data_IF_930953841395
#
_entry.id   IF_930953841395
#
_cell.length_a   1.000
_cell.length_b   1.000
_cell.length_c   1.000
_cell.angle_alpha   90.00
_cell.angle_beta   90.00
_cell.angle_gamma   90.00
#
_symmetry.space_group_name_H-M   'P 1'
#
loop_
_entity.id
_entity.type
_entity.pdbx_description
1 polymer ?
#
# COMPACT_ATOMS: atom_id res chain seq x y z
N UNK A 1 -26.13 -20.75 -7.83
CA UNK A 1 -27.11 -19.71 -7.51
C UNK A 1 -26.71 -19.68 -5.68
N UNK A 2 -26.35 -18.36 -5.43
CA UNK A 2 -27.08 -16.78 -4.97
C UNK A 2 -25.57 -15.82 -5.22
N UNK A 3 -25.54 -14.95 -6.09
CA UNK A 3 -25.61 -13.91 -6.34
C UNK A 3 -26.37 -13.08 -5.66
N UNK A 4 -26.80 -12.47 -4.81
CA UNK A 4 -28.09 -11.83 -3.99
C UNK A 4 -27.88 -11.72 -2.17
N UNK A 5 -26.97 -10.96 -1.76
CA UNK A 5 -26.93 -10.95 -0.54
C UNK A 5 -27.00 -9.41 0.17
N UNK A 6 -26.04 -8.70 -1.07
CA UNK A 6 -25.21 -7.55 -0.57
C UNK A 6 -25.65 -6.50 -1.59
N UNK A 7 -26.78 -6.60 -2.52
CA UNK A 7 -26.90 -5.45 -3.71
C UNK A 7 -28.40 -4.88 -3.82
N UNK A 8 -29.28 -4.10 -2.61
CA UNK A 8 -30.08 -3.65 -2.99
C UNK A 8 -29.96 -2.02 -2.75
N UNK A 9 -30.48 -1.29 -3.72
CA UNK A 9 -30.69 -0.19 -4.11
C UNK A 9 -30.17 0.80 -3.72
N UNK A 10 -29.07 0.72 -3.74
CA UNK A 10 -27.63 1.83 -3.42
C UNK A 10 -27.98 3.25 -4.19
N UNK A 11 -28.46 4.55 -3.27
CA UNK A 11 -28.34 5.93 -3.98
C UNK A 11 -27.16 6.09 -3.91
N UNK A 12 -26.62 6.16 -4.85
CA UNK A 12 -25.00 6.75 -4.81
C UNK A 12 -25.20 7.89 -3.69
N UNK A 13 -24.08 7.57 -2.83
CA UNK A 13 -24.26 8.84 -1.81
C UNK A 13 -22.87 9.40 -1.71
N UNK A 14 -21.57 8.65 -2.10
CA UNK A 14 -20.46 9.26 -2.64
C UNK A 14 -20.53 9.80 -3.94
N UNK A 15 -19.19 10.82 -3.68
CA UNK A 15 -19.11 11.74 -5.18
C UNK A 15 -18.41 11.10 -6.36
N UNK A 16 -18.76 11.74 -7.40
CA UNK A 16 -18.93 11.65 -9.21
C UNK A 16 -16.97 11.29 -9.62
N UNK A 17 -16.44 11.81 -8.82
CA UNK A 17 -14.84 11.94 -8.76
C UNK A 17 -14.48 12.24 -7.47
N UNK A 18 -12.79 11.26 -7.66
CA UNK A 18 -11.97 10.95 -6.93
C UNK A 18 -10.43 11.72 -7.17
N UNK A 19 -9.68 11.75 -5.95
CA UNK A 19 -8.27 12.47 -6.32
C UNK A 19 -7.71 11.19 -7.82
N UNK A 20 -8.34 9.84 -8.08
CA UNK A 20 -7.69 9.28 -8.48
C UNK A 20 -8.71 9.23 -10.42
N UNK A 21 -9.24 10.26 -10.63
CA UNK A 21 -10.09 10.39 -11.45
C UNK A 21 -11.60 10.20 -11.35
N UNK A 22 -12.45 10.27 -12.27
CA UNK A 22 -13.54 10.08 -11.77
C UNK A 22 -14.39 8.79 -11.67
N UNK A 23 -15.29 8.63 -11.01
CA UNK A 23 -15.34 6.94 -10.00
C UNK A 23 -15.95 6.37 -11.60
N UNK A 24 -15.73 5.30 -12.03
CA UNK A 24 -16.15 4.12 -12.74
C UNK A 24 -16.76 2.67 -11.74
N UNK A 25 -16.74 2.45 -10.93
CA UNK A 25 -17.39 1.38 -9.62
C UNK A 25 -17.34 2.04 -8.37
N UNK A 26 -18.22 1.70 -7.84
CA UNK A 26 -18.62 2.27 -6.14
C UNK A 26 -18.91 0.22 -5.85
N UNK A 27 -18.21 0.04 -3.82
CA UNK A 27 -19.12 -0.74 -3.69
C UNK A 27 -18.97 -0.11 -1.84
N UNK A 28 -19.64 -1.11 -1.11
CA UNK A 28 -19.90 -0.54 -0.27
C UNK A 28 -20.41 -1.54 1.23
N UNK A 29 -19.25 -1.61 2.45
CA UNK A 29 -19.20 -2.73 2.84
C UNK A 29 -20.08 -2.05 4.53
N UNK A 30 -20.99 -2.83 4.51
CA UNK A 30 -21.67 -2.75 6.07
C UNK A 30 -21.02 -3.30 7.01
N UNK A 31 -20.45 -2.51 7.96
CA UNK A 31 -19.94 -3.07 9.27
C UNK A 31 -20.89 -2.37 10.59
N UNK A 32 -20.74 -3.05 11.29
CA UNK A 32 -21.63 -2.82 12.68
C UNK A 32 -23.22 -2.10 11.91
N UNK A 33 -23.02 -0.82 12.59
CA UNK A 33 -24.04 0.21 11.90
C UNK A 33 -24.35 1.27 10.95
N UNK A 34 -22.35 1.00 10.85
CA UNK A 34 -21.63 1.91 9.27
C UNK A 34 -21.85 1.10 8.35
N UNK A 35 -21.67 2.19 7.12
CA UNK A 35 -21.31 2.55 5.62
C UNK A 35 -20.19 2.76 5.61
N UNK A 36 -19.19 1.83 4.63
CA UNK A 36 -17.89 2.24 4.30
C UNK A 36 -17.73 2.31 2.28
N UNK A 37 -17.75 3.33 1.84
CA UNK A 37 -18.16 3.48 0.67
C UNK A 37 -16.21 3.36 0.16
N UNK A 38 -16.08 2.23 -0.76
CA UNK A 38 -15.29 2.38 -1.87
C UNK A 38 -15.12 2.59 -3.27
N UNK A 39 -14.52 3.32 -3.58
CA UNK A 39 -14.45 3.78 -5.27
C UNK A 39 -13.46 3.31 -5.68
N UNK A 40 -13.65 2.83 -7.61
CA UNK A 40 -12.97 2.06 -8.09
C UNK A 40 -12.49 3.12 -9.36
N UNK A 41 -11.38 3.53 -10.01
CA UNK A 41 -11.01 4.06 -11.11
C UNK A 41 -10.44 3.23 -12.11
N UNK A 42 -10.07 3.92 -13.28
CA UNK A 42 -8.76 2.84 -14.05
C UNK A 42 -7.68 2.58 -12.90
N UNK A 43 -7.39 1.49 -12.56
CA UNK A 43 -6.15 0.57 -11.39
C UNK A 43 -5.95 1.53 -10.54
N UNK A 44 -7.22 1.80 -10.18
CA UNK A 44 -6.52 2.45 -8.23
C UNK A 44 -8.19 2.80 -8.11
N UNK A 45 -7.81 3.31 -6.42
CA UNK A 45 -9.23 3.79 -5.57
C UNK A 45 -8.82 3.82 -4.79
N UNK A 46 -10.16 4.00 -3.95
CA UNK A 46 -10.09 4.20 -2.15
C UNK A 46 -11.68 3.93 -1.40
N UNK A 47 -11.36 4.73 0.02
CA UNK A 47 -12.48 4.79 0.62
C UNK A 47 -12.91 6.44 1.21
N UNK A 48 -14.01 6.66 0.46
CA UNK A 48 -14.71 7.84 1.07
C UNK A 48 -15.16 7.87 2.03
N UNK A 49 -14.88 8.85 3.53
CA UNK A 49 -15.37 9.10 3.85
C UNK A 49 -16.45 10.67 3.64
N UNK A 50 -18.26 10.32 4.57
CA UNK A 50 -19.18 11.49 4.67
C UNK A 50 -18.45 12.43 5.71
N UNK A 51 -18.80 13.53 5.53
CA UNK A 51 -18.52 15.19 6.51
C UNK A 51 -18.86 14.86 7.69
N UNK A 52 -19.98 13.81 7.69
CA UNK A 52 -20.41 13.25 9.26
C UNK A 52 -19.49 12.61 9.59
N UNK A 53 -18.65 11.28 9.35
CA UNK A 53 -17.71 10.47 9.69
C UNK A 53 -16.13 11.03 9.56
N UNK A 54 -16.11 12.04 8.75
CA UNK A 54 -15.20 13.19 9.18
C UNK A 54 -14.76 13.44 10.70
N UNK A 55 -16.07 14.07 10.95
CA UNK A 55 -16.23 14.82 12.11
C UNK A 55 -15.76 13.63 13.55
N UNK A 56 -15.78 12.54 13.04
CA UNK A 56 -15.93 11.39 14.22
C UNK A 56 -14.21 10.41 13.77
N UNK A 57 -13.74 10.79 13.11
CA UNK A 57 -11.68 10.86 13.47
C UNK A 57 -11.69 11.22 14.28
N UNK A 58 -9.93 10.84 14.77
CA UNK A 58 -9.55 11.25 15.93
C UNK A 58 -9.42 13.14 14.80
N UNK A 59 -9.05 14.03 15.75
CA UNK A 59 -8.32 15.11 15.68
C UNK A 59 -7.12 15.28 14.40
N UNK A 60 -7.01 15.87 13.68
CA UNK A 60 -5.70 15.93 12.41
C UNK A 60 -6.42 14.62 11.46
N UNK A 61 -7.20 13.82 11.93
CA UNK A 61 -7.11 12.26 11.32
C UNK A 61 -8.18 12.21 10.06
N UNK A 62 -9.08 13.60 10.17
CA UNK A 62 -10.26 13.69 9.23
C UNK A 62 -10.48 14.11 7.94
N UNK A 63 -10.18 13.06 7.20
CA UNK A 63 -10.12 13.15 5.55
C UNK A 63 -11.25 12.58 4.66
N UNK A 64 -11.29 13.12 4.08
CA UNK A 64 -12.63 12.61 2.60
C UNK A 64 -11.68 11.75 1.94
N UNK A 65 -10.53 11.43 1.35
CA UNK A 65 -10.45 10.06 0.64
C UNK A 65 -9.13 9.24 1.61
N UNK A 66 -9.29 8.22 1.50
CA UNK A 66 -7.84 7.62 1.59
C UNK A 66 -7.88 6.31 1.02
N UNK A 67 -6.17 6.30 0.42
CA UNK A 67 -5.82 5.77 -0.63
C UNK A 67 -6.46 4.13 -0.19
N UNK A 68 -6.20 3.31 -1.14
CA UNK A 68 -7.02 1.85 -1.39
C UNK A 68 -5.75 0.90 -0.76
N UNK A 69 -4.46 0.98 -1.29
CA UNK A 69 -3.48 0.12 -0.57
C UNK A 69 -3.01 0.30 0.52
N UNK A 70 -2.47 1.50 1.19
CA UNK A 70 -2.09 1.90 2.61
C UNK A 70 -3.00 2.25 3.21
N UNK A 71 -4.24 2.90 2.92
CA UNK A 71 -4.58 3.93 4.00
C UNK A 71 -6.14 3.86 4.29
N UNK A 72 -6.70 2.73 3.50
CA UNK A 72 -8.46 2.96 3.61
C UNK A 72 -8.95 1.73 4.96
N UNK A 73 -7.62 0.88 5.45
CA UNK A 73 -8.02 0.29 6.80
C UNK A 73 -7.87 1.22 7.48
N UNK A 74 -7.63 2.25 7.78
CA UNK A 74 -7.53 3.04 8.98
C UNK A 74 -9.04 3.20 9.45
N UNK A 75 -9.82 4.17 8.66
CA UNK A 75 -11.30 4.69 9.06
C UNK A 75 -11.98 3.50 9.48
N UNK A 76 -11.72 2.30 8.84
CA UNK A 76 -12.49 0.98 9.31
C UNK A 76 -12.16 0.65 10.21
N UNK A 77 -10.24 0.25 10.84
CA UNK A 77 -10.19 0.36 11.92
C UNK A 77 -10.59 0.72 13.14
N UNK A 78 -10.49 2.19 12.91
CA UNK A 78 -10.65 3.03 14.08
C UNK A 78 -12.24 3.09 14.29
N UNK A 79 -13.13 3.46 13.39
CA UNK A 79 -14.68 2.80 13.89
C UNK A 79 -14.91 1.92 14.29
N UNK A 80 -14.39 0.50 13.91
CA UNK A 80 -14.42 -0.70 14.45
C UNK A 80 -13.98 -0.95 16.02
N UNK A 81 -12.92 -0.08 16.72
CA UNK A 81 -12.92 -0.37 17.54
C UNK A 81 -13.59 0.73 18.57
N UNK A 82 -13.91 1.64 17.74
CA UNK A 82 -14.66 2.11 18.80
C UNK A 82 -16.28 2.54 18.92
N UNK A 83 -17.17 1.78 18.13
CA UNK A 83 -18.11 1.20 17.98
C UNK A 83 -18.68 -0.24 18.71
N UNK A 84 -20.11 -0.08 18.54
CA UNK A 84 -20.54 -1.83 18.93
C UNK A 84 -20.78 -2.27 17.33
N UNK A 85 -20.20 -3.63 17.35
CA UNK A 85 -20.39 -4.56 16.27
C UNK A 85 -21.25 -5.64 16.61
N UNK A 86 -22.19 -5.50 15.73
CA UNK A 86 -23.69 -6.28 15.15
C UNK A 86 -23.40 -7.68 14.86
N UNK A 87 -22.38 -8.79 14.76
CA UNK A 87 -22.24 -9.45 14.45
C UNK A 87 -21.01 -9.88 14.77
N UNK A 88 -20.02 -11.24 14.05
CA UNK A 88 -18.96 -11.93 14.32
C UNK A 88 -17.81 -11.05 13.42
N UNK A 89 -17.47 -9.68 13.70
CA UNK A 89 -16.56 -9.39 12.42
C UNK A 89 -14.98 -9.33 12.92
N UNK A 90 -14.93 -10.32 14.02
CA UNK A 90 -13.64 -10.18 14.31
C UNK A 90 -12.43 -10.71 13.55
N UNK A 91 -12.45 -11.70 12.56
CA UNK A 91 -11.66 -11.02 11.83
C UNK A 91 -11.57 -10.44 10.87
N UNK A 92 -12.40 -9.76 10.52
CA UNK A 92 -12.31 -8.51 9.54
C UNK A 92 -11.53 -7.51 10.26
N UNK A 93 -12.10 -7.18 11.55
CA UNK A 93 -11.26 -6.35 12.89
C UNK A 93 -9.74 -6.84 12.66
N UNK A 94 -9.52 -7.69 12.66
CA UNK A 94 -8.16 -8.43 12.40
C UNK A 94 -6.82 -7.74 11.48
N UNK A 95 -7.54 -8.55 10.34
CA UNK A 95 -7.11 -7.64 9.00
C UNK A 95 -6.63 -6.22 8.93
N UNK A 96 -8.01 -5.72 9.11
CA UNK A 96 -7.87 -4.37 9.38
C UNK A 96 -6.90 -3.59 10.46
N UNK A 97 -6.37 -3.80 11.37
CA UNK A 97 -5.51 -4.00 12.22
C UNK A 97 -4.37 -4.41 11.94
N UNK A 98 -4.10 -5.66 11.11
CA UNK A 98 -3.23 -5.88 10.75
C UNK A 98 -2.66 -5.33 9.84
N UNK A 99 -3.18 -4.80 8.65
CA UNK A 99 -3.03 -3.86 7.52
C UNK A 99 -2.65 -2.09 8.65
N UNK A 100 -3.26 -1.66 8.87
CA UNK A 100 -2.72 -0.56 10.05
C UNK A 100 -1.62 -0.47 10.08
N UNK A 101 -1.19 -1.64 11.07
CA UNK A 101 0.24 -2.09 11.20
C UNK A 101 1.31 -1.85 10.37
N UNK A 102 1.06 -2.82 9.54
CA UNK A 102 1.66 -2.55 8.22
C UNK A 102 2.50 -1.79 7.80
N UNK A 103 1.29 -0.81 7.48
CA UNK A 103 1.57 0.54 6.35
C UNK A 103 1.12 1.70 6.99
N UNK A 104 0.61 1.92 8.11
CA UNK A 104 0.39 3.19 8.92
C UNK A 104 1.28 2.97 10.14
N UNK A 105 2.03 1.80 10.73
CA UNK A 105 2.62 2.40 12.25
C UNK A 105 2.53 3.52 12.75
N UNK A 106 2.75 4.69 12.11
CA UNK A 106 3.28 5.63 13.19
C UNK A 106 1.22 6.29 13.46
N UNK A 107 0.53 6.10 12.36
CA UNK A 107 -1.09 6.49 13.07
C UNK A 107 -1.48 5.34 14.05
N UNK A 108 -1.47 4.36 13.79
CA UNK A 108 -1.68 3.23 14.87
C UNK A 108 -0.94 3.33 16.40
N UNK A 109 0.14 3.93 16.21
CA UNK A 109 1.17 4.34 17.55
C UNK A 109 0.50 5.38 18.14
N UNK A 110 0.37 6.65 17.18
CA UNK A 110 -0.31 7.55 17.82
C UNK A 110 -1.36 7.67 18.30
N UNK A 111 -2.59 6.55 18.04
CA UNK A 111 -3.87 6.47 18.13
C UNK A 111 -3.91 5.81 19.51
N UNK A 112 -2.78 4.82 19.95
CA UNK A 112 -3.12 3.47 20.50
C UNK A 112 -2.11 3.77 21.88
N UNK A 113 -1.10 4.39 21.29
CA UNK A 113 0.00 4.37 22.55
C UNK A 113 1.17 3.03 22.69
N UNK A 114 0.32 1.96 21.77
CA UNK A 114 1.31 0.65 21.55
C UNK A 114 2.40 1.26 20.57
N UNK A 115 3.71 -0.07 20.95
CA UNK A 115 4.43 0.58 19.87
C UNK A 115 4.47 -1.23 19.09
N UNK A 116 4.59 -1.17 18.04
CA UNK A 116 4.42 -1.58 17.18
C UNK A 116 5.61 -2.36 16.81
N UNK A 117 5.68 -4.01 16.66
CA UNK A 117 7.42 -4.77 16.38
C UNK A 117 7.92 -4.23 15.03
N UNK A 118 9.31 -4.76 15.14
CA UNK A 118 9.32 -3.96 13.31
C UNK A 118 8.70 -5.09 12.17
N UNK A 119 8.49 -6.22 12.86
CA UNK A 119 8.21 -7.69 12.38
C UNK A 119 6.91 -7.33 11.59
N UNK A 120 5.93 -6.63 12.88
CA UNK A 120 4.66 -6.87 12.22
C UNK A 120 4.04 -5.05 11.50
N UNK A 121 5.62 -4.91 11.02
CA UNK A 121 5.47 -3.42 10.44
C UNK A 121 5.99 -3.29 8.88
N UNK A 122 6.11 -3.69 7.82
CA UNK A 122 6.05 -3.03 6.28
C UNK A 122 6.93 -2.15 6.59
N UNK A 123 6.26 -0.90 6.56
CA UNK A 123 6.92 0.47 6.67
C UNK A 123 8.05 0.58 7.57
N UNK A 124 7.91 0.35 9.33
CA UNK A 124 9.32 0.35 9.95
C UNK A 124 9.99 -0.75 9.19
N UNK A 125 10.08 -1.84 9.12
CA UNK A 125 10.71 -2.65 8.36
C UNK A 125 11.43 -1.95 7.19
N UNK A 126 10.93 -1.61 6.71
CA UNK A 126 11.99 -0.80 5.16
C UNK A 126 12.38 0.47 5.62
N UNK A 127 12.25 1.46 6.52
CA UNK A 127 12.77 2.54 7.18
C UNK A 127 14.46 1.69 7.06
N UNK A 128 14.08 0.82 8.22
CA UNK A 128 15.28 -0.16 8.60
C UNK A 128 16.22 -0.56 8.04
N UNK A 129 15.92 -1.15 7.06
CA UNK A 129 16.65 -1.82 5.79
C UNK A 129 17.50 -0.36 5.01
N UNK A 130 16.38 0.66 4.86
CA UNK A 130 17.39 1.63 3.84
C UNK A 130 18.15 2.55 4.63
N UNK A 131 18.06 2.72 6.07
CA UNK A 131 18.60 3.05 6.66
C UNK A 131 20.18 2.28 7.18
N UNK A 132 20.38 0.93 7.54
CA UNK A 132 21.30 0.15 7.28
C UNK A 132 22.01 -0.38 5.62
N UNK A 133 21.38 0.21 4.95
CA UNK A 133 21.52 0.16 3.36
C UNK A 133 21.91 1.57 2.96
N UNK A 134 21.64 2.64 3.49
CA UNK A 134 22.24 3.88 3.27
C UNK A 134 23.53 4.54 1.80
N UNK A 135 24.28 4.20 2.32
CA UNK A 135 25.61 3.89 1.42
C UNK A 135 25.58 2.98 0.14
N UNK A 136 24.55 2.09 0.59
CA UNK A 136 24.24 0.92 -0.42
C UNK A 136 23.19 1.22 -2.16
N UNK A 137 23.37 0.43 -3.03
CA UNK A 137 22.48 0.58 -4.24
C UNK A 137 21.27 -0.15 -3.79
N UNK A 138 20.17 0.28 -3.29
CA UNK A 138 18.91 -0.87 -3.28
C UNK A 138 17.73 -0.89 -4.56
N UNK A 139 18.03 -1.76 -5.18
CA UNK A 139 16.97 -1.93 -6.29
C UNK A 139 15.49 -1.44 -6.12
N UNK A 140 15.14 -0.05 -7.28
CA UNK A 140 13.79 0.18 -6.80
C UNK A 140 12.45 -0.47 -8.02
N UNK A 141 13.59 -0.49 -9.13
CA UNK A 141 12.26 -1.01 -10.25
C UNK A 141 13.44 -2.20 -11.03
N UNK A 142 12.72 -2.97 -11.38
CA UNK A 142 13.29 -4.06 -11.63
C UNK A 142 12.46 -4.30 -13.34
N UNK A 143 13.34 -5.03 -14.55
CA UNK A 143 12.92 -5.07 -15.89
C UNK A 143 13.45 -6.41 -16.21
N UNK A 144 12.60 -7.31 -17.15
CA UNK A 144 12.74 -8.43 -17.42
C UNK A 144 13.66 -9.05 -18.78
N UNK A 145 13.79 -9.50 -19.47
CA UNK A 145 13.89 -9.77 -20.84
C UNK A 145 12.91 -9.09 -22.37
N UNK A 146 11.98 -8.64 -21.28
CA UNK A 146 10.63 -8.08 -22.18
C UNK A 146 11.33 -6.46 -22.64
N UNK A 147 12.33 -6.24 -21.93
CA UNK A 147 12.63 -4.84 -22.19
C UNK A 147 14.00 -4.93 -22.77
N UNK A 148 13.98 -3.95 -23.69
CA UNK A 148 15.10 -4.40 -25.46
C UNK A 148 16.86 -3.96 -24.82
N UNK A 149 16.67 -3.63 -23.63
CA UNK A 149 18.34 -3.52 -22.97
C UNK A 149 18.58 -4.81 -22.23
N UNK A 150 17.75 -5.46 -21.61
CA UNK A 150 17.80 -6.26 -20.48
C UNK A 150 18.13 -7.67 -21.66
N UNK A 151 19.70 -8.05 -21.56
CA UNK A 151 20.02 -9.16 -22.00
C UNK A 151 19.27 -10.78 -21.86
N UNK A 152 19.23 -11.34 -21.99
CA UNK A 152 18.91 -13.21 -21.47
C UNK A 152 19.29 -13.29 -20.23
N UNK A 153 18.65 -13.68 -19.98
CA UNK A 153 18.97 -14.86 -18.57
C UNK A 153 19.61 -13.42 -17.44
N UNK A 154 19.25 -11.83 -17.62
CA UNK A 154 19.81 -10.72 -16.89
C UNK A 154 18.50 -10.12 -16.60
N UNK A 155 18.26 -9.53 -14.92
CA UNK A 155 17.35 -8.70 -14.52
C UNK A 155 18.40 -7.30 -14.80
N UNK A 156 17.50 -6.23 -15.60
CA UNK A 156 18.07 -4.39 -15.61
C UNK A 156 17.45 -4.20 -14.05
N UNK A 157 18.38 -3.13 -13.34
CA UNK A 157 17.77 -2.61 -12.29
C UNK A 157 18.12 -1.05 -12.34
N UNK A 158 16.96 -0.55 -11.74
CA UNK A 158 17.24 0.91 -11.20
C UNK A 158 17.54 0.88 -10.09
N UNK A 159 18.57 1.30 -9.25
CA UNK A 159 18.84 1.41 -8.19
C UNK A 159 18.80 2.47 -7.58
N UNK A 160 19.14 2.34 -6.44
CA UNK A 160 19.52 4.40 -5.61
C UNK A 160 19.93 4.12 -4.11
N UNK A 161 21.01 4.98 -3.77
CA UNK A 161 21.43 5.22 -2.54
C UNK A 161 20.62 6.37 -1.82
N UNK A 162 20.37 6.17 -0.59
CA UNK A 162 19.37 6.84 0.29
C UNK A 162 19.98 8.45 0.16
N UNK A 163 21.09 8.81 -0.17
CA UNK A 163 21.69 10.40 -0.71
C UNK A 163 21.39 10.51 -1.86
N UNK A 164 20.54 9.55 -2.84
CA UNK A 164 19.82 9.72 -4.00
C UNK A 164 20.54 9.97 -5.01
N UNK A 165 21.82 9.62 -4.94
CA UNK A 165 22.75 8.58 -6.42
C UNK A 165 22.07 7.66 -6.89
N UNK A 166 21.58 7.47 -8.36
CA UNK A 166 20.78 6.45 -8.40
C UNK A 166 21.50 6.30 -9.64
N UNK A 167 21.47 4.39 -10.18
CA UNK A 167 22.24 3.96 -11.03
C UNK A 167 21.93 2.86 -11.80
N UNK A 168 22.30 1.95 -13.03
CA UNK A 168 21.27 0.90 -13.43
C UNK A 168 22.52 -0.37 -13.30
N UNK A 169 22.14 -1.47 -13.32
CA UNK A 169 22.46 -2.61 -13.23
C UNK A 169 21.78 -3.55 -13.81
N UNK A 170 22.99 -4.87 -13.82
CA UNK A 170 22.49 -6.18 -14.80
C UNK A 170 23.08 -7.12 -13.45
N UNK A 171 21.58 -7.53 -12.94
CA UNK A 171 22.10 -8.78 -12.29
C UNK A 171 21.06 -10.39 -12.93
N UNK A 172 22.42 -11.44 -12.54
CA UNK A 172 21.78 -12.14 -13.18
C UNK A 172 20.46 -12.61 -12.17
N UNK A 173 19.10 -13.31 -13.52
CA UNK A 173 18.02 -13.19 -13.55
C UNK A 173 17.78 -14.73 -12.38
N UNK A 174 18.80 -15.80 -12.19
CA UNK A 174 18.46 -16.83 -11.29
C UNK A 174 19.35 -16.60 -9.96
N UNK A 175 20.01 -15.51 -9.78
CA UNK A 175 20.45 -14.77 -8.57
C UNK A 175 19.14 -13.60 -7.55
N UNK A 176 18.73 -13.06 -8.63
CA UNK A 176 17.65 -12.35 -8.33
C UNK A 176 16.00 -12.62 -8.23
N UNK A 177 15.88 -13.96 -8.36
CA UNK A 177 14.73 -14.83 -8.41
C UNK A 177 14.72 -15.18 -6.92
N UNK A 178 16.10 -15.37 -6.29
CA UNK A 178 16.13 -16.09 -5.12
C UNK A 178 15.63 -14.73 -4.33
N UNK A 179 15.50 -13.48 -4.30
CA UNK A 179 15.13 -12.60 -3.62
C UNK A 179 14.37 -12.76 -2.80
N UNK A 180 14.06 -13.01 -1.52
CA UNK A 180 12.74 -12.51 -0.69
C UNK A 180 11.88 -11.42 -0.56
N UNK A 181 12.80 -9.73 -0.72
CA UNK A 181 11.79 -8.77 -0.56
C UNK A 181 13.01 -7.83 -1.09
N UNK A 182 13.49 -6.68 -0.94
CA UNK A 182 14.49 -6.18 -1.01
C UNK A 182 15.80 -6.53 -1.81
N UNK A 183 16.63 -6.03 -2.88
CA UNK A 183 17.53 -6.12 -2.91
C UNK A 183 19.03 -5.56 -3.24
N UNK A 184 20.17 -5.58 -2.07
CA UNK A 184 20.70 -4.61 -2.54
C UNK A 184 22.26 -5.43 -3.47
N UNK A 185 22.30 -4.26 -4.50
CA UNK A 185 23.25 -4.47 -5.38
C UNK A 185 24.61 -4.53 -4.91
N UNK A 186 25.53 -5.48 -5.94
CA UNK A 186 27.19 -5.61 -4.91
C UNK A 186 27.36 -4.93 -6.45
N UNK A 187 28.17 -3.62 -6.12
CA UNK A 187 28.98 -3.27 -7.30
C UNK A 187 29.88 -4.16 -8.11
N UNK A 188 30.40 -4.99 -7.14
CA UNK A 188 31.58 -5.60 -7.72
C UNK A 188 31.74 -7.07 -8.80
N UNK A 189 30.27 -7.40 -8.40
CA UNK A 189 29.53 -8.29 -8.66
C UNK A 189 28.09 -7.86 -10.02
N UNK A 190 28.22 -7.41 -10.15
CA UNK A 190 26.48 -6.94 -10.53
C UNK A 190 26.93 -4.94 -11.66
N UNK A 191 26.89 -5.82 -13.13
CA UNK A 191 27.63 -5.01 -13.81
C UNK A 191 26.50 -3.40 -14.23
N UNK A 192 27.36 -2.06 -13.94
CA UNK A 192 26.93 -1.24 -13.62
C UNK A 192 26.25 -0.72 -15.13
N UNK A 193 25.48 -0.02 -15.67
CA UNK A 193 25.37 0.04 -17.08
C UNK A 193 24.80 1.75 -17.32
N UNK A 194 24.99 2.19 -18.22
CA UNK A 194 24.40 3.47 -18.24
C UNK A 194 23.01 3.34 -18.37
N UNK A 195 21.84 4.77 -18.00
CA UNK A 195 20.88 4.38 -17.78
C UNK A 195 20.23 4.47 -18.88
N UNK A 196 19.38 2.95 -19.24
CA UNK A 196 18.70 3.00 -20.38
C UNK A 196 17.53 4.15 -20.71
N UNK A 197 17.86 4.55 -22.38
CA UNK A 197 16.64 5.05 -22.76
C UNK A 197 15.37 4.24 -22.76
N UNK A 198 14.31 4.76 -22.56
CA UNK A 198 13.28 4.13 -23.29
C UNK A 198 12.85 4.81 -24.35
N UNK A 199 12.30 3.83 -25.33
CA UNK A 199 11.91 4.39 -26.76
C UNK A 199 11.10 5.08 -27.11
#
# INVERSE_FOLDING_TARGET
>A
MTKSVWLKDFKRTCPTYSPWGGVQDESCAKIGNREFHFVHTAGHGGLWLSPEDRLQMPVGHGREWWEEDCEAAIPVWWFCRTMVLAGDESEFVALCTQSVKAWNPDIYEALTGEVIPLEESHVKWQRKFDADNAENFVVRSAFGSWAHWVPDGMVGVFARKAKGEEACFLIPAAEYAKRGGDFVVDPDRHQRIPTPVQP
#
